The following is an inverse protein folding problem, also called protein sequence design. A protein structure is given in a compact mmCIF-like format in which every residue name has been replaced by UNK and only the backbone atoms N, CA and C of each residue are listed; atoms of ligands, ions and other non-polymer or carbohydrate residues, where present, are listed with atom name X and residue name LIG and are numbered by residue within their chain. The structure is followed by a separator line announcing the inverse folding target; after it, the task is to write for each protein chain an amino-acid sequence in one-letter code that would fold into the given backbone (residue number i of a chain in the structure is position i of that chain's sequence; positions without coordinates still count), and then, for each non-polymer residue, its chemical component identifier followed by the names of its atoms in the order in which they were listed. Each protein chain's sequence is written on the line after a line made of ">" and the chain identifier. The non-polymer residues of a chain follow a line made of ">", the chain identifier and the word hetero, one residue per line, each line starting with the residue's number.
data_IF_870198787053
#
_entry.id   IF_870198787053
#
_cell.length_a   1.000
_cell.length_b   1.000
_cell.length_c   1.000
_cell.angle_alpha   90.00
_cell.angle_beta   90.00
_cell.angle_gamma   90.00
#
_symmetry.space_group_name_H-M   'P 1'
#
loop_
_entity.id
_entity.type
_entity.pdbx_description
1 polymer ?
#
# COMPACT_ATOMS: atom_id res chain seq x y z
N UNK A 1 11.97 -4.74 10.08
CA UNK A 1 11.52 -5.10 8.84
C UNK A 1 9.85 -4.85 9.17
N UNK A 2 9.57 -5.40 10.40
CA UNK A 2 8.37 -5.46 10.81
C UNK A 2 8.27 -5.09 12.63
N UNK A 3 7.38 -5.35 13.43
CA UNK A 3 6.55 -5.14 15.02
C UNK A 3 8.06 -5.46 15.75
N UNK A 4 8.83 -6.33 15.55
CA UNK A 4 9.73 -7.09 16.20
C UNK A 4 11.05 -6.53 16.18
N UNK A 5 11.56 -5.46 15.28
CA UNK A 5 12.72 -4.71 14.92
C UNK A 5 12.31 -3.51 15.28
N UNK A 6 11.83 -2.35 16.15
CA UNK A 6 11.72 -1.74 16.11
C UNK A 6 10.25 -0.40 15.50
N UNK A 7 9.48 -1.21 14.57
CA UNK A 7 8.55 -0.72 13.77
C UNK A 7 8.33 -1.11 12.57
N UNK A 8 7.43 -0.65 11.72
CA UNK A 8 6.94 -1.09 10.27
C UNK A 8 8.04 -0.01 9.29
N UNK A 9 8.34 -0.72 8.21
CA UNK A 9 7.94 0.34 7.10
C UNK A 9 6.81 0.62 6.26
N UNK A 10 6.57 1.03 5.37
CA UNK A 10 5.74 1.45 4.50
C UNK A 10 4.95 -0.37 3.88
N UNK A 11 5.48 -1.20 3.19
CA UNK A 11 5.44 -2.33 2.18
C UNK A 11 5.36 -3.27 3.84
N UNK A 12 5.93 -3.54 4.74
CA UNK A 12 6.21 -4.12 5.79
C UNK A 12 4.60 -3.99 6.86
N UNK A 13 4.29 -2.69 6.85
CA UNK A 13 2.99 -2.83 7.63
C UNK A 13 1.71 -3.49 6.44
N UNK A 14 1.78 -2.95 5.13
CA UNK A 14 0.88 -3.39 4.21
C UNK A 14 0.91 -5.33 4.44
N UNK A 15 2.04 -5.46 4.60
CA UNK A 15 2.28 -6.91 4.33
C UNK A 15 2.05 -7.82 5.54
N UNK A 16 1.90 -7.44 7.03
CA UNK A 16 1.71 -7.50 8.24
C UNK A 16 -0.14 -7.39 8.11
N UNK A 17 -0.72 -6.46 7.46
CA UNK A 17 -1.97 -5.86 8.27
C UNK A 17 -2.36 -7.05 7.16
N UNK A 18 -2.33 -7.28 5.69
CA UNK A 18 -2.78 -8.14 5.03
C UNK A 18 -2.55 -9.75 5.46
N UNK A 19 -1.55 -10.50 5.77
CA UNK A 19 -1.51 -11.49 6.22
C UNK A 19 -2.41 -12.15 7.79
N UNK A 20 -2.86 -11.06 8.06
CA UNK A 20 -3.89 -11.15 9.54
C UNK A 20 -5.35 -12.34 8.80
N UNK A 21 -5.82 -11.40 7.78
CA UNK A 21 -6.39 -11.71 6.58
C UNK A 21 -6.43 -12.93 5.57
N UNK A 22 -5.14 -14.11 5.56
CA UNK A 22 -4.35 -14.74 4.92
C UNK A 22 -4.06 -14.31 3.26
N UNK A 23 -4.08 -13.31 3.20
CA UNK A 23 -3.60 -12.45 1.75
C UNK A 23 -2.05 -11.99 1.79
N UNK A 24 -0.86 -13.13 1.15
CA UNK A 24 0.43 -12.79 1.48
C UNK A 24 0.58 -11.85 0.49
N UNK A 25 0.90 -10.90 0.81
CA UNK A 25 1.80 -9.81 -0.21
C UNK A 25 3.25 -9.44 -0.19
N UNK A 26 4.03 -9.84 -0.66
CA UNK A 26 5.42 -9.32 -1.20
C UNK A 26 6.19 -8.15 -0.26
N UNK A 27 6.93 -8.25 0.28
CA UNK A 27 8.30 -7.65 1.22
C UNK A 27 7.87 -6.05 0.28
N UNK A 28 8.41 -5.95 -0.37
CA UNK A 28 8.49 -4.35 -0.88
C UNK A 28 7.40 -3.87 -1.75
N UNK A 29 7.29 -2.23 -1.28
CA UNK A 29 5.96 -1.52 -2.42
C UNK A 29 6.20 -2.10 -3.56
N UNK A 30 7.38 -1.86 -4.69
CA UNK A 30 7.15 -2.07 -6.11
C UNK A 30 6.71 -3.53 -6.45
N UNK A 31 6.74 -4.95 -5.50
CA UNK A 31 6.48 -5.95 -6.18
C UNK A 31 4.60 -6.11 -5.55
N UNK A 32 4.44 -5.61 -4.52
CA UNK A 32 3.01 -5.50 -4.23
C UNK A 32 2.54 -4.92 -5.20
N UNK A 33 2.94 -3.37 -5.94
CA UNK A 33 2.17 -3.08 -6.95
C UNK A 33 2.42 -3.91 -7.97
N UNK A 34 2.83 -5.34 -8.20
CA UNK A 34 2.94 -5.59 -9.22
C UNK A 34 1.97 -7.10 -9.17
N UNK A 35 1.71 -7.18 -7.97
CA UNK A 35 1.15 -8.76 -7.77
C UNK A 35 -0.44 -8.88 -7.97
N UNK A 36 -1.17 -7.26 -8.17
CA UNK A 36 -2.42 -7.73 -8.42
C UNK A 36 -2.95 -6.71 -9.51
N UNK A 37 -3.73 -7.22 -9.88
CA UNK A 37 -4.57 -6.07 -10.95
C UNK A 37 -4.59 -4.58 -10.37
N UNK A 38 -4.59 -3.80 -11.59
CA UNK A 38 -4.45 -2.62 -11.21
C UNK A 38 -6.09 -1.42 -11.31
N UNK A 39 -6.55 -0.95 -10.13
CA UNK A 39 -7.70 -0.46 -10.56
C UNK A 39 -7.53 0.28 -11.79
N UNK A 40 -8.70 0.15 -12.57
CA UNK A 40 -8.95 1.12 -14.35
C UNK A 40 -9.22 2.46 -13.19
N UNK A 41 -8.86 3.66 -13.74
CA UNK A 41 -9.15 4.92 -13.70
C UNK A 41 -10.29 4.84 -13.06
N UNK A 42 -10.55 5.60 -12.39
CA UNK A 42 -11.97 6.43 -12.15
C UNK A 42 -13.48 5.21 -11.10
N UNK A 43 -12.52 4.45 -10.73
CA UNK A 43 -13.11 3.28 -10.04
C UNK A 43 -13.14 3.84 -8.62
N UNK A 44 -13.88 4.05 -7.96
CA UNK A 44 -14.08 3.94 -6.74
C UNK A 44 -13.23 3.76 -5.63
N UNK A 45 -12.07 4.51 -4.72
CA UNK A 45 -11.58 3.30 -4.03
C UNK A 45 -12.18 3.36 -2.57
N UNK A 46 -12.49 1.56 -2.39
CA UNK A 46 -12.89 1.24 -0.98
C UNK A 46 -11.33 0.94 0.18
N UNK A 47 -12.40 1.41 1.46
CA UNK A 47 -11.27 1.16 2.73
C UNK A 47 -10.55 -0.35 2.59
N UNK A 48 -9.36 -0.09 2.49
CA UNK A 48 -8.38 -1.70 2.41
C UNK A 48 -7.44 -1.17 1.35
N UNK A 49 -7.98 -0.63 0.02
CA UNK A 49 -7.33 -0.16 -1.14
C UNK A 49 -5.97 -0.19 -0.67
N UNK A 50 -4.83 -0.89 -1.08
CA UNK A 50 -3.44 0.08 -1.06
C UNK A 50 -3.32 0.69 -2.62
N UNK A 51 -2.52 2.30 -1.95
CA UNK A 51 -2.73 2.90 -2.88
C UNK A 51 -0.75 2.76 -3.31
N UNK A 52 -0.27 3.42 -4.37
CA UNK A 52 1.07 3.24 -4.54
C UNK A 52 1.59 4.44 -4.77
N UNK A 53 2.68 4.72 -4.59
CA UNK A 53 3.52 6.33 -5.03
C UNK A 53 4.67 6.05 -5.16
N UNK A 54 5.32 6.64 -6.39
CA UNK A 54 6.73 6.51 -6.48
C UNK A 54 6.91 7.37 -8.49
N UNK A 55 7.73 8.16 -8.84
CA UNK A 55 8.58 8.36 -9.77
C UNK A 55 7.87 8.41 -11.13
N UNK A 56 7.13 6.84 -10.90
CA UNK A 56 6.78 6.15 -12.37
C UNK A 56 6.56 4.65 -11.82
N UNK A 57 5.71 4.13 -12.93
CA UNK A 57 5.70 2.36 -12.40
C UNK A 57 6.11 1.61 -12.14
N UNK A 58 7.74 1.55 -12.62
CA UNK A 58 8.64 0.61 -12.61
C UNK A 58 9.49 1.02 -11.72
N UNK A 59 9.78 2.29 -10.77
CA UNK A 59 9.79 2.84 -9.39
C UNK A 59 9.17 3.55 -8.12
N UNK A 60 8.22 1.95 -7.61
CA UNK A 60 7.31 2.43 -6.91
C UNK A 60 8.07 2.19 -5.47
N UNK A 61 8.03 3.57 -4.68
CA UNK A 61 8.95 3.53 -3.44
C UNK A 61 8.58 3.53 -2.34
N UNK A 62 6.62 3.98 -2.47
CA UNK A 62 5.55 3.96 -0.75
C UNK A 62 4.28 2.87 -1.46
N UNK A 63 3.81 2.62 -0.08
CA UNK A 63 2.79 2.08 -0.38
C UNK A 63 1.81 2.71 0.90
N UNK A 64 0.41 2.11 0.95
CA UNK A 64 -0.26 2.98 2.10
C UNK A 64 -1.58 2.01 1.87
N UNK A 65 -2.45 1.82 3.05
CA UNK A 65 -3.45 1.52 2.83
C UNK A 65 -4.48 3.02 3.01
N UNK A 66 -6.10 2.95 2.55
CA UNK A 66 -6.62 3.36 2.31
C UNK A 66 -7.49 3.71 3.17
N UNK A 67 -8.11 4.67 4.06
CA UNK A 67 -8.40 4.19 4.77
C UNK A 67 -9.89 5.25 4.56
N UNK A 68 -10.49 5.65 3.37
CA UNK A 68 -11.65 6.76 3.67
C UNK A 68 -11.08 7.51 3.24
N UNK A 69 -12.79 8.83 2.66
CA UNK A 69 -12.14 10.02 2.68
C UNK A 69 -10.62 10.64 2.24
N UNK A 70 -10.20 10.30 1.48
CA UNK A 70 -8.64 10.54 1.11
C UNK A 70 -7.49 10.66 2.11
N UNK A 71 -7.65 9.82 2.76
CA UNK A 71 -6.85 9.90 4.01
C UNK A 71 -6.41 7.99 3.72
N UNK A 72 -5.44 8.00 4.19
CA UNK A 72 -4.60 6.61 4.35
C UNK A 72 -3.80 6.00 5.32
N UNK A 73 -3.48 5.11 5.84
CA UNK A 73 -2.41 4.55 6.91
C UNK A 73 -1.48 4.13 6.34
N UNK A 74 0.24 4.90 6.63
CA UNK A 74 0.82 4.78 6.22
C UNK A 74 2.30 4.45 7.46
N UNK A 75 3.25 3.57 7.03
CA UNK A 75 4.48 4.17 8.00
C UNK A 75 5.58 4.71 7.03
N UNK A 76 6.12 6.12 7.17
CA UNK A 76 7.05 6.79 6.19
C UNK A 76 8.07 6.28 5.71
N UNK A 77 8.71 5.76 6.75
CA UNK A 77 10.34 4.87 6.78
C UNK A 77 10.69 3.86 7.73
N UNK A 78 11.53 3.31 7.74
CA UNK A 78 11.59 2.47 8.78
C UNK A 78 11.42 2.75 9.89
N UNK A 79 10.89 2.43 11.16
CA UNK A 79 11.48 2.83 11.92
C UNK A 79 9.90 3.68 12.38
N UNK A 80 9.37 4.27 11.82
CA UNK A 80 8.38 5.36 11.65
C UNK A 80 7.14 4.75 12.39
N UNK A 81 6.17 5.92 13.19
CA UNK A 81 4.89 5.42 14.03
C UNK A 81 4.39 5.30 12.56
N UNK A 82 3.66 4.37 12.69
CA UNK A 82 2.22 3.93 11.81
C UNK A 82 1.61 5.35 11.91
N UNK A 83 0.78 5.92 11.36
CA UNK A 83 -0.28 7.38 11.08
C UNK A 83 -1.41 7.21 10.07
N UNK A 84 -2.29 7.81 9.78
CA UNK A 84 -3.06 8.64 9.32
C UNK A 84 -3.02 9.70 8.72
N UNK A 85 -3.18 9.88 7.44
CA UNK A 85 -2.79 11.10 6.38
C UNK A 85 -3.27 11.18 5.36
N UNK A 86 -3.70 12.74 4.54
CA UNK A 86 -4.00 13.12 3.88
C UNK A 86 -3.61 12.50 2.62
N UNK A 87 -3.95 11.97 1.37
CA UNK A 87 -3.54 11.60 0.70
C UNK A 87 -3.97 12.56 -0.88
N UNK A 88 -2.85 12.76 -1.87
CA UNK A 88 -2.70 12.95 -3.21
C UNK A 88 -3.49 11.82 -4.06
N UNK A 89 -3.72 11.72 -4.88
CA UNK A 89 -4.60 11.10 -5.94
C UNK A 89 -4.30 11.10 -7.15
N UNK A 90 -4.17 12.64 -7.75
CA UNK A 90 -3.85 13.22 -8.71
C UNK A 90 -2.59 14.02 -9.14
N UNK A 91 -1.56 13.45 -8.28
CA UNK A 91 -0.46 14.40 -7.95
C UNK A 91 0.75 13.20 -9.38
N UNK A 92 2.12 13.84 -10.14
CA UNK A 92 2.52 12.55 -10.64
C UNK A 92 3.41 11.50 -10.18
N UNK A 93 3.48 11.82 -8.52
CA UNK A 93 3.87 10.67 -7.92
C UNK A 93 2.59 9.72 -7.40
N UNK A 94 1.81 9.77 -7.60
CA UNK A 94 0.74 8.78 -7.57
C UNK A 94 0.79 7.97 -8.83
N UNK A 95 0.90 6.10 -8.76
CA UNK A 95 1.04 5.55 -9.49
C UNK A 95 0.29 3.98 -9.81
N UNK A 96 -1.41 4.09 -8.96
CA UNK A 96 -2.20 3.82 -8.94
C UNK A 96 -2.54 3.01 -7.79
N UNK A 97 -3.78 2.56 -7.88
CA UNK A 97 -4.38 1.52 -6.13
C UNK A 97 -4.14 -0.10 -7.28
N UNK A 98 -4.29 -0.95 -6.10
CA UNK A 98 -4.96 -2.39 -6.28
C UNK A 98 -5.56 -2.63 -5.18
N UNK A 99 -7.01 -3.61 -4.93
CA UNK A 99 -7.85 -4.30 -4.06
C UNK A 99 -7.01 -5.64 -4.09
N UNK A 100 -6.19 -5.83 -2.96
CA UNK A 100 -6.28 -7.05 -2.64
C UNK A 100 -7.25 -7.80 -2.24
N UNK A 101 -7.06 -9.45 -2.87
CA UNK A 101 -8.39 -10.57 -2.67
C UNK A 101 -7.42 -11.59 -2.50
N UNK A 102 -8.08 -12.95 -1.77
CA UNK A 102 -7.30 -13.93 -1.70
C UNK A 102 -7.37 -14.52 -3.07
N UNK A 103 -8.20 -13.99 -4.23
CA UNK A 103 -7.51 -14.51 -5.59
C UNK A 103 -6.88 -14.20 -6.01
N UNK A 104 -6.50 -12.55 -6.05
CA UNK A 104 -5.31 -11.81 -6.37
C UNK A 104 -3.71 -12.09 -5.78
N UNK A 105 -3.84 -12.86 -4.79
CA UNK A 105 -2.52 -13.20 -4.51
C UNK A 105 -1.83 -14.38 -4.02
N UNK A 106 -1.57 -14.95 -5.70
CA UNK A 106 -0.97 -15.90 -5.63
C UNK A 106 0.80 -16.14 -5.65
#
# INVERSE_FOLDING_TARGET
>A
DGPAEGGFDCSGLTKAAYATININLPRVAQAQYNAGPRLPAGTPLLPGDLLFFGTNPRAVTHVGIYSGHHHMIDAPHPGAVVRETRVQLTGPTYQGATRPSPRGAR
#
